data_IF_182590225460
#
_entry.id   IF_182590225460
#
_cell.length_a   1.000
_cell.length_b   1.000
_cell.length_c   1.000
_cell.angle_alpha   90.00
_cell.angle_beta   90.00
_cell.angle_gamma   90.00
#
_symmetry.space_group_name_H-M   'P 1'
#
loop_
_entity.id
_entity.type
_entity.pdbx_description
1 polymer ?
#
# COMPACT_ATOMS: atom_id res chain seq x y z
N UNK A 1 31.94 -0.57 7.33
CA UNK A 1 31.37 -0.19 5.61
C UNK A 1 30.82 0.41 5.03
N UNK A 2 30.45 1.40 4.19
CA UNK A 2 29.67 2.88 3.87
C UNK A 2 28.13 1.86 3.30
N UNK A 3 28.24 0.46 3.16
CA UNK A 3 27.21 -0.30 2.76
C UNK A 3 26.45 -0.68 3.72
N UNK A 4 27.42 -1.39 4.83
CA UNK A 4 26.75 -2.13 5.87
C UNK A 4 24.84 -1.77 6.24
N UNK A 5 25.14 -0.97 6.65
CA UNK A 5 23.51 -0.26 7.23
C UNK A 5 22.45 -0.55 5.95
N UNK A 6 22.87 -0.24 4.63
CA UNK A 6 21.49 -0.50 4.01
C UNK A 6 21.01 -1.68 3.79
N UNK A 7 22.04 -2.78 3.57
CA UNK A 7 22.18 -4.20 3.72
C UNK A 7 20.98 -4.74 5.19
N UNK A 8 21.19 -4.43 6.05
CA UNK A 8 20.66 -4.59 7.17
C UNK A 8 19.42 -4.18 6.79
N UNK A 9 18.88 -2.31 7.10
CA UNK A 9 17.49 -1.88 6.55
C UNK A 9 16.81 -2.45 5.07
N UNK A 10 17.75 -2.88 4.46
CA UNK A 10 17.07 -4.13 3.37
C UNK A 10 16.49 -5.21 3.80
N UNK A 11 17.08 -5.82 4.57
CA UNK A 11 16.67 -7.45 5.01
C UNK A 11 15.58 -7.00 6.32
N UNK A 12 15.30 -5.83 7.41
CA UNK A 12 14.52 -5.70 7.92
C UNK A 12 13.16 -5.17 7.22
N UNK A 13 13.49 -5.03 6.07
CA UNK A 13 11.37 -4.50 5.03
C UNK A 13 11.40 -5.98 4.33
N UNK A 14 12.13 -6.93 4.82
CA UNK A 14 11.79 -8.12 3.48
C UNK A 14 9.90 -8.40 3.51
N UNK A 15 10.01 -8.27 5.08
CA UNK A 15 8.10 -8.57 5.24
C UNK A 15 7.62 -7.13 5.95
N UNK A 16 6.78 -6.45 5.17
CA UNK A 16 6.20 -5.15 5.59
C UNK A 16 4.71 -5.79 5.71
N UNK A 17 3.62 -6.16 6.85
CA UNK A 17 2.97 -6.26 7.05
C UNK A 17 1.79 -4.80 6.84
N UNK A 18 0.51 -5.20 6.84
CA UNK A 18 -0.70 -4.41 6.19
C UNK A 18 -0.99 -3.91 7.42
N UNK A 19 -1.10 -2.53 7.53
CA UNK A 19 -1.55 -2.07 8.63
C UNK A 19 -3.34 -2.93 8.72
N UNK A 20 -3.29 -2.88 10.25
CA UNK A 20 -4.68 -3.76 11.33
C UNK A 20 -6.05 -3.06 10.72
N UNK A 21 -5.72 -1.86 10.22
CA UNK A 21 -7.03 -1.28 9.83
C UNK A 21 -7.38 -1.74 8.39
N UNK A 22 -6.02 -1.61 7.46
CA UNK A 22 -6.50 -2.12 5.88
C UNK A 22 -6.81 -3.54 5.98
N UNK A 23 -6.62 -4.71 6.86
CA UNK A 23 -6.85 -6.08 6.85
C UNK A 23 -8.61 -5.69 7.16
N UNK A 24 -8.60 -5.13 7.99
CA UNK A 24 -10.33 -4.99 8.46
C UNK A 24 -11.04 -4.47 7.33
N UNK A 25 -10.90 -3.17 7.19
CA UNK A 25 -11.21 -2.63 6.09
C UNK A 25 -11.62 -3.54 4.68
N UNK A 26 -10.46 -4.31 4.20
CA UNK A 26 -10.54 -4.53 3.08
C UNK A 26 -11.49 -6.37 3.10
N UNK A 27 -11.21 -6.79 4.29
CA UNK A 27 -12.13 -7.86 4.48
C UNK A 27 -13.60 -7.66 4.82
N UNK A 28 -13.77 -6.53 5.65
CA UNK A 28 -15.46 -5.91 4.62
C UNK A 28 -16.07 -5.77 4.14
N UNK A 29 -15.43 -4.99 3.22
CA UNK A 29 -15.67 -4.47 1.68
C UNK A 29 -15.88 -6.05 0.83
N UNK A 30 -14.60 -6.94 1.04
CA UNK A 30 -15.07 -8.51 0.14
C UNK A 30 -16.18 -9.32 0.55
N UNK A 31 -16.09 -9.26 1.85
CA UNK A 31 -17.23 -9.78 2.32
C UNK A 31 -18.34 -9.53 2.00
N UNK A 32 -18.62 -7.94 1.97
CA UNK A 32 -20.33 -7.10 1.68
C UNK A 32 -20.33 -7.18 0.09
N UNK A 33 -19.41 -7.00 -1.18
CA UNK A 33 -19.63 -7.12 -1.89
C UNK A 33 -19.93 -8.71 -3.23
N UNK A 34 -19.30 -9.60 -2.54
CA UNK A 34 -19.45 -11.12 -2.97
C UNK A 34 -19.10 -10.85 -4.40
N UNK A 35 -19.10 -11.04 -5.33
CA UNK A 35 -19.00 -11.14 -6.42
C UNK A 35 -18.40 -9.95 -7.55
N UNK A 36 -19.03 -8.60 -6.91
CA UNK A 36 -18.90 -7.65 -7.44
C UNK A 36 -18.49 -6.11 -6.57
N UNK A 37 -16.91 -6.87 -6.97
CA UNK A 37 -15.89 -6.42 -6.31
C UNK A 37 -15.00 -4.69 -7.55
N UNK A 38 -15.65 -3.72 -7.26
CA UNK A 38 -15.34 -2.51 -7.48
C UNK A 38 -13.73 -2.28 -7.21
N UNK A 39 -12.90 -2.44 -8.47
CA UNK A 39 -11.38 -2.18 -8.35
C UNK A 39 -11.16 -0.29 -7.45
N UNK A 40 -12.13 0.03 -8.02
CA UNK A 40 -11.60 1.86 -7.30
C UNK A 40 -11.49 1.71 -5.94
N UNK A 41 -12.33 0.88 -4.99
CA UNK A 41 -12.78 0.92 -3.70
C UNK A 41 -11.71 0.41 -3.23
N UNK A 42 -10.79 -0.95 -3.65
CA UNK A 42 -9.57 -1.49 -3.43
C UNK A 42 -8.35 -0.66 -3.23
N UNK A 43 -8.70 0.24 -4.39
CA UNK A 43 -7.28 1.08 -4.44
C UNK A 43 -7.32 2.03 -3.52
N UNK A 44 -8.84 2.54 -3.12
CA UNK A 44 -8.60 3.71 -2.07
C UNK A 44 -8.10 2.92 -0.48
N UNK A 45 -8.69 1.86 -0.47
CA UNK A 45 -8.16 1.07 0.78
C UNK A 45 -6.70 1.16 0.79
N UNK A 46 -5.97 0.03 -0.30
CA UNK A 46 -4.68 0.21 -0.09
C UNK A 46 -3.76 1.48 -0.21
N UNK A 47 -4.17 2.52 -0.91
CA UNK A 47 -3.20 3.67 -1.02
C UNK A 47 -3.43 4.77 0.05
N UNK A 48 -4.23 4.29 1.41
CA UNK A 48 -4.13 4.40 2.60
C UNK A 48 -3.32 3.96 3.55
N UNK A 49 -2.81 2.88 3.02
CA UNK A 49 -1.74 2.03 3.88
C UNK A 49 -0.38 1.69 3.02
N UNK A 50 0.87 2.61 3.82
CA UNK A 50 2.03 2.83 2.77
C UNK A 50 2.84 1.66 2.81
N UNK A 51 2.40 0.63 3.70
CA UNK A 51 3.43 -0.31 3.55
C UNK A 51 3.08 -1.65 2.44
N UNK A 52 1.67 -1.54 2.71
CA UNK A 52 1.27 -2.38 1.16
C UNK A 52 0.75 -1.50 -0.11
N UNK A 53 1.10 -0.26 -0.25
CA UNK A 53 1.49 -0.05 -1.49
C UNK A 53 2.99 -0.18 -1.81
N UNK A 54 3.93 0.05 -0.92
CA UNK A 54 5.17 0.02 -0.93
C UNK A 54 5.48 -1.45 -1.33
N UNK A 55 5.16 -2.49 -0.77
CA UNK A 55 5.27 -3.78 -1.12
C UNK A 55 4.42 -4.00 -2.26
N UNK A 56 2.98 -3.98 -3.36
CA UNK A 56 2.38 -4.13 -4.08
C UNK A 56 2.87 -3.60 -5.13
N UNK A 57 4.08 -2.40 -5.49
CA UNK A 57 4.44 -1.56 -6.19
C UNK A 57 5.73 -2.65 -6.22
N UNK A 58 6.72 -3.14 -5.10
CA UNK A 58 7.75 -4.17 -5.54
C UNK A 58 7.22 -5.09 -6.39
N UNK A 59 6.28 -5.60 -5.49
CA UNK A 59 5.66 -6.92 -6.94
C UNK A 59 5.22 -7.09 -8.03
N UNK A 60 4.80 -5.50 -8.59
CA UNK A 60 4.07 -5.20 -9.42
C UNK A 60 5.43 -5.00 -10.47
N UNK A 61 6.47 -4.33 -9.83
CA UNK A 61 7.83 -4.40 -10.78
C UNK A 61 8.94 -5.51 -10.50
N UNK A 62 8.35 -6.47 -9.96
CA UNK A 62 9.20 -7.87 -9.69
C UNK A 62 9.40 -7.75 -11.50
N UNK A 63 10.77 -8.38 -12.06
CA UNK A 63 10.86 -9.17 -13.44
C UNK A 63 9.90 -10.33 -13.65
N UNK A 64 8.70 -11.14 -12.82
CA UNK A 64 8.25 -11.88 -13.35
C UNK A 64 7.04 -11.14 -13.67
N UNK A 65 6.22 -10.34 -13.56
CA UNK A 65 5.58 -10.07 -14.76
C UNK A 65 5.74 -8.77 -15.91
N UNK A 66 6.88 -8.79 -15.85
CA UNK A 66 7.75 -8.14 -17.56
C UNK A 66 7.48 -6.48 -17.24
N UNK A 67 7.16 -5.84 -16.28
CA UNK A 67 6.85 -4.74 -16.51
C UNK A 67 7.89 -4.08 -15.82
N UNK A 68 9.40 -4.20 -15.42
CA UNK A 68 9.99 -4.08 -14.42
C UNK A 68 10.55 -1.99 -14.26
N UNK A 69 10.05 -1.29 -13.38
CA UNK A 69 10.44 -0.15 -13.16
C UNK A 69 9.35 0.61 -14.18
N UNK A 70 7.86 0.46 -14.37
CA UNK A 70 7.20 0.88 -15.53
C UNK A 70 5.60 1.30 -14.36
N UNK A 71 5.54 0.23 -13.20
CA UNK A 71 4.53 0.57 -12.39
C UNK A 71 5.02 1.48 -11.74
N UNK A 72 3.83 2.48 -11.24
CA UNK A 72 3.83 3.73 -10.41
C UNK A 72 2.68 3.84 -9.40
N UNK A 73 1.37 3.38 -9.95
CA UNK A 73 0.17 3.44 -9.39
C UNK A 73 -0.23 2.41 -9.23
N UNK A 74 -1.66 2.48 -8.05
CA UNK A 74 -1.82 1.38 -7.68
C UNK A 74 -3.23 0.99 -8.32
N UNK A 75 -3.47 1.47 -8.79
CA UNK A 75 -4.67 1.37 -10.51
C UNK A 75 -3.91 0.65 -11.13
N UNK A 76 -2.93 0.19 -11.71
CA UNK A 76 -1.90 -0.18 -12.50
C UNK A 76 -1.62 -1.67 -11.95
N UNK A 77 -1.30 -1.09 -10.53
CA UNK A 77 -1.21 -2.85 -9.48
C UNK A 77 -2.43 -3.64 -9.75
N UNK A 78 -3.41 -2.96 -10.21
CA UNK A 78 -4.79 -3.71 -9.44
C UNK A 78 -5.03 -4.48 -10.73
N UNK A 79 -5.16 -3.38 -11.98
CA UNK A 79 -4.83 -3.87 -13.25
C UNK A 79 -4.06 -5.43 -13.82
N UNK A 80 -2.87 -5.27 -13.18
CA UNK A 80 -1.40 -6.15 -13.42
C UNK A 80 -1.97 -7.56 -12.39
N UNK A 81 -2.17 -7.29 -11.43
CA UNK A 81 -2.06 -8.62 -10.34
C UNK A 81 -3.19 -9.40 -10.27
N UNK A 82 -4.33 -8.03 -10.49
CA UNK A 82 -5.66 -8.63 -9.80
C UNK A 82 -6.20 -8.46 -8.53
N UNK A 83 -7.51 -8.19 -8.02
CA UNK A 83 -8.38 -7.84 -6.99
C UNK A 83 -7.72 -9.24 -6.17
N UNK A 84 -8.24 -10.08 -6.84
CA UNK A 84 -7.84 -11.34 -6.39
C UNK A 84 -6.73 -11.80 -5.49
N UNK A 85 -5.51 -11.60 -6.38
CA UNK A 85 -3.85 -11.79 -5.49
C UNK A 85 -4.00 -10.48 -4.22
N UNK A 86 -4.10 -9.14 -4.66
CA UNK A 86 -4.21 -8.16 -3.55
C UNK A 86 -4.78 -8.82 -2.68
N UNK A 87 -6.01 -9.34 -2.54
CA UNK A 87 -6.67 -9.68 -1.15
C UNK A 87 -5.91 -11.07 -0.45
N UNK A 88 -5.10 -11.87 -1.50
CA UNK A 88 -4.53 -13.18 -0.99
C UNK A 88 -3.15 -12.61 -0.36
N UNK A 89 -2.59 -11.46 -0.71
CA UNK A 89 -1.32 -11.03 -0.03
C UNK A 89 -1.98 -10.35 0.86
N UNK A 90 -2.91 -9.00 0.97
CA UNK A 90 -2.64 -8.57 2.26
C UNK A 90 -3.12 -9.45 3.35
N UNK A 91 -3.96 -10.95 3.31
CA UNK A 91 -4.31 -11.64 3.81
C UNK A 91 -3.40 -12.25 4.78
N UNK A 92 -2.72 -12.68 3.42
CA UNK A 92 -1.49 -13.75 3.75
C UNK A 92 -0.27 -13.23 4.76
N UNK A 93 0.28 -11.97 4.58
CA UNK A 93 0.71 -11.09 5.38
C UNK A 93 0.59 -10.36 6.27
N UNK A 94 -1.08 -9.78 6.95
CA UNK A 94 -1.21 -9.91 8.04
C UNK A 94 -1.28 -11.31 8.93
N UNK A 95 -1.31 -12.46 8.66
CA UNK A 95 -0.61 -13.45 9.31
C UNK A 95 0.95 -13.67 9.65
N UNK A 96 1.26 -13.20 8.74
CA UNK A 96 3.34 -12.61 8.91
C UNK A 96 3.39 -11.80 10.25
N UNK A 97 3.14 -12.00 11.30
CA UNK A 97 3.40 -11.27 12.98
C UNK A 97 5.40 -10.96 12.86
N UNK A 98 5.60 -10.58 12.78
CA UNK A 98 7.11 -9.96 12.80
C UNK A 98 7.66 -8.65 12.77
N UNK A 99 6.92 -7.93 12.12
CA UNK A 99 7.61 -6.03 12.04
C UNK A 99 6.27 -5.66 13.06
N UNK A 100 6.78 -4.86 14.09
CA UNK A 100 6.16 -3.98 14.88
C UNK A 100 6.08 -2.27 14.40
N UNK A 101 4.99 -1.81 13.92
CA UNK A 101 4.72 -0.26 13.18
C UNK A 101 4.64 0.21 14.32
N UNK A 102 5.43 0.91 14.98
CA UNK A 102 6.07 2.06 15.64
C UNK A 102 6.58 3.28 15.25
N UNK A 103 6.14 4.33 14.97
CA UNK A 103 6.89 5.66 15.38
C UNK A 103 7.19 6.17 16.38
N UNK A 104 7.10 5.73 17.65
CA UNK A 104 7.58 6.21 18.95
C UNK A 104 9.32 6.82 19.01
N UNK A 105 9.75 5.99 18.50
CA UNK A 105 11.25 6.28 17.95
C UNK A 105 11.57 7.50 17.66
N UNK A 106 10.70 8.47 16.75
CA UNK A 106 10.82 9.68 16.27
C UNK A 106 9.94 10.36 17.56
N UNK A 107 9.80 10.56 18.62
CA UNK A 107 8.77 11.09 19.28
C UNK A 107 7.48 11.29 18.99
N UNK A 108 6.65 10.51 17.93
CA UNK A 108 5.51 10.78 17.36
C UNK A 108 4.50 9.69 18.09
N UNK A 109 3.16 9.92 17.97
CA UNK A 109 2.08 8.87 18.47
C UNK A 109 1.59 8.46 17.07
N UNK A 110 1.52 6.62 17.09
CA UNK A 110 1.61 6.30 15.79
C UNK A 110 0.29 5.79 15.23
N UNK A 111 -0.90 6.40 16.43
CA UNK A 111 -2.28 6.43 15.64
C UNK A 111 -1.91 7.68 14.87
N UNK A 112 -1.80 8.80 15.57
CA UNK A 112 -1.86 10.29 14.94
C UNK A 112 -1.27 10.24 13.88
N UNK A 113 0.33 9.61 13.24
CA UNK A 113 1.35 9.37 12.50
C UNK A 113 0.34 8.81 10.86
N UNK A 114 -0.46 7.73 11.36
CA UNK A 114 -1.12 6.73 10.42
C UNK A 114 -2.87 7.67 9.68
N UNK A 115 -3.42 8.17 10.88
CA UNK A 115 -4.52 8.81 10.76
C UNK A 115 -4.07 10.04 9.88
N UNK A 116 -3.01 10.58 9.72
CA UNK A 116 -2.43 11.74 8.76
C UNK A 116 -2.05 11.45 7.87
N UNK A 117 -1.30 10.22 7.48
CA UNK A 117 -0.97 9.69 6.36
C UNK A 117 -2.26 8.88 5.23
N UNK A 118 -3.61 8.90 5.87
CA UNK A 118 -4.74 8.79 5.06
C UNK A 118 -4.99 9.97 5.19
N UNK A 119 -5.55 11.29 6.07
CA UNK A 119 -5.65 12.75 5.57
C UNK A 119 -4.93 13.29 4.03
N UNK A 120 -3.56 12.89 4.37
CA UNK A 120 -2.98 13.14 3.08
C UNK A 120 -2.96 12.66 2.04
N UNK A 121 -3.36 11.03 2.10
CA UNK A 121 -3.55 10.39 0.51
C UNK A 121 -4.99 11.43 -0.19
N UNK A 122 -5.85 11.71 1.13
CA UNK A 122 -7.50 12.00 0.85
C UNK A 122 -7.10 13.78 0.33
N UNK A 123 -6.26 14.29 0.55
CA UNK A 123 -6.25 16.27 0.36
C UNK A 123 -5.40 15.61 -1.05
N UNK A 124 -4.57 14.57 -1.08
CA UNK A 124 -3.54 15.29 -2.44
C UNK A 124 -5.35 14.53 -3.72
N UNK A 125 -5.47 13.60 -3.42
CA UNK A 125 -7.00 12.82 -4.14
C UNK A 125 -7.89 13.76 -4.46
N UNK A 126 -8.53 14.43 -3.62
CA UNK A 126 -9.31 16.00 -3.94
C UNK A 126 -8.59 17.16 -4.40
N UNK A 127 -7.61 17.34 -4.02
CA UNK A 127 -7.05 18.71 -4.67
C UNK A 127 -6.71 18.54 -6.33
N UNK A 128 -6.15 17.22 -6.35
CA UNK A 128 -5.32 17.32 -7.88
C UNK A 128 -6.49 16.55 -8.79
N UNK A 129 -7.93 15.89 -7.92
CA UNK A 129 -8.92 15.50 -8.99
C UNK A 129 -9.53 16.48 -9.71
N UNK A 130 -9.50 17.55 -9.64
CA UNK A 130 -9.91 18.78 -10.57
C UNK A 130 -8.95 19.64 -11.24
N UNK A 131 -7.59 19.91 -10.61
CA UNK A 131 -6.86 20.82 -11.06
C UNK A 131 -5.85 20.44 -12.65
N UNK A 132 -4.96 18.82 -12.02
CA UNK A 132 -4.00 17.74 -13.22
C UNK A 132 -4.44 16.38 -12.95
N UNK A 133 -5.61 15.90 -12.97
CA UNK A 133 -5.15 14.20 -13.73
C UNK A 133 -3.94 13.98 -13.23
N UNK A 134 -3.08 14.24 -14.63
CA UNK A 134 -1.62 13.29 -15.00
C UNK A 134 -1.08 13.64 -13.45
N UNK A 135 -1.04 14.84 -12.65
CA UNK A 135 -0.22 14.63 -11.01
C UNK A 135 -0.53 14.19 -10.36
N UNK A 136 -2.29 13.57 -10.27
CA UNK A 136 -3.09 12.86 -9.36
C UNK A 136 -2.73 11.44 -9.33
N UNK A 137 -2.58 10.79 -10.93
CA UNK A 137 -1.39 9.92 -10.74
C UNK A 137 0.02 9.35 -10.77
N UNK A 138 0.45 10.95 -10.69
CA UNK A 138 1.87 10.53 -10.59
C UNK A 138 1.93 10.80 -8.95
N UNK A 139 1.35 11.69 -7.77
CA UNK A 139 1.33 11.93 -6.27
C UNK A 139 0.43 10.95 -5.82
N UNK A 140 -0.36 10.46 -6.18
CA UNK A 140 -1.25 9.41 -5.49
C UNK A 140 -0.25 8.03 -5.57
N UNK A 141 -0.15 7.51 -4.62
CA UNK A 141 0.59 5.92 -5.00
C UNK A 141 -1.10 5.01 -5.57
#
# INVERSE_FOLDING_TARGET
MIGDMNELLLKSVEVLPPLPDTVSKLRKYVSEANSNIETMKVAEIISSDPLMTAKLLQLANSPYYGFTREITTINQVITLLGVSNIINIVTADSIRDSFKIDVSPYGLDTQVFLRNCNEEATFITNWLNDEDKKLSHLLVP
#
